data_IF_135779411969
#
_entry.id   IF_135779411969
#
_cell.length_a   1.000
_cell.length_b   1.000
_cell.length_c   1.000
_cell.angle_alpha   90.00
_cell.angle_beta   90.00
_cell.angle_gamma   90.00
#
_symmetry.space_group_name_H-M   'P 1'
#
loop_
_entity.id
_entity.type
_entity.pdbx_description
1 polymer ?
#
# COMPACT_ATOMS: atom_id res chain seq x y z
N UNK A 1 -93.81 13.04 15.36
CA UNK A 1 -92.70 14.35 15.66
C UNK A 1 -91.12 13.17 16.26
N UNK A 2 -90.25 13.19 15.99
CA UNK A 2 -89.28 13.96 14.84
C UNK A 2 -87.95 14.07 16.20
N UNK A 3 -87.31 13.19 15.49
CA UNK A 3 -85.59 12.69 15.98
C UNK A 3 -85.12 13.56 16.49
N UNK A 4 -84.30 13.92 17.67
CA UNK A 4 -83.88 15.16 18.12
C UNK A 4 -82.45 14.39 18.95
N UNK A 5 -82.20 13.27 19.52
CA UNK A 5 -81.20 12.97 20.50
C UNK A 5 -80.26 12.14 19.66
N UNK A 6 -80.16 11.44 18.60
CA UNK A 6 -79.38 10.39 18.03
C UNK A 6 -78.20 11.70 17.19
N UNK A 7 -79.05 12.45 16.26
CA UNK A 7 -78.33 13.58 15.88
C UNK A 7 -77.30 14.25 16.78
N UNK A 8 -77.53 14.56 17.99
CA UNK A 8 -76.51 14.74 18.88
C UNK A 8 -75.69 14.17 19.64
N UNK A 9 -75.97 12.72 19.49
CA UNK A 9 -74.85 11.85 19.74
C UNK A 9 -73.87 11.43 18.78
N UNK A 10 -74.57 10.95 17.36
CA UNK A 10 -73.83 11.28 16.03
C UNK A 10 -72.79 12.43 15.94
N UNK A 11 -73.31 13.68 15.86
CA UNK A 11 -72.52 14.56 15.96
C UNK A 11 -71.02 14.56 16.85
N UNK A 12 -71.69 14.12 18.28
CA UNK A 12 -69.94 14.27 19.33
C UNK A 12 -69.17 12.88 18.83
N UNK A 13 -69.75 11.72 18.00
CA UNK A 13 -68.81 10.49 17.78
C UNK A 13 -67.85 11.28 16.09
N UNK A 14 -68.67 11.92 15.47
CA UNK A 14 -68.31 12.63 14.43
C UNK A 14 -66.86 14.13 14.90
N UNK A 15 -67.28 14.49 15.70
CA UNK A 15 -66.09 15.38 16.07
C UNK A 15 -64.95 14.60 17.05
N UNK A 16 -65.17 13.46 17.89
CA UNK A 16 -63.89 13.10 18.29
C UNK A 16 -63.41 11.81 17.06
N UNK A 17 -63.98 11.41 16.09
CA UNK A 17 -63.39 10.53 15.22
C UNK A 17 -62.34 10.90 14.36
N UNK A 18 -62.49 12.53 14.05
CA UNK A 18 -61.61 13.19 12.97
C UNK A 18 -60.40 13.89 13.50
N UNK A 19 -59.33 12.75 14.73
CA UNK A 19 -58.28 13.29 14.82
C UNK A 19 -57.48 12.99 13.96
N UNK A 20 -57.17 14.23 13.18
CA UNK A 20 -56.22 14.12 12.38
C UNK A 20 -55.53 12.97 12.30
N UNK A 21 -56.14 12.36 11.05
CA UNK A 21 -54.84 11.46 10.48
C UNK A 21 -54.06 12.73 9.91
N UNK A 22 -52.60 12.62 10.27
CA UNK A 22 -51.67 13.45 9.75
C UNK A 22 -51.25 12.89 8.45
N UNK A 23 -52.49 13.45 7.03
CA UNK A 23 -52.42 12.85 6.02
C UNK A 23 -50.91 13.10 5.61
N UNK A 24 -50.27 11.89 5.34
CA UNK A 24 -48.89 11.38 5.14
C UNK A 24 -48.52 13.11 4.52
N UNK A 25 -48.43 13.76 4.90
CA UNK A 25 -47.36 15.22 4.12
C UNK A 25 -45.71 14.58 4.53
N UNK A 26 -45.47 14.21 3.47
CA UNK A 26 -43.53 13.72 3.43
C UNK A 26 -43.34 14.59 3.76
N UNK A 27 -42.28 14.00 5.15
CA UNK A 27 -41.87 15.20 6.15
C UNK A 27 -40.46 15.23 4.65
N UNK A 28 -40.94 16.63 3.98
CA UNK A 28 -39.80 17.14 2.97
C UNK A 28 -38.45 17.94 3.86
N UNK A 29 -38.66 18.13 5.31
CA UNK A 29 -37.80 18.69 5.98
C UNK A 29 -36.47 17.95 6.60
N UNK A 30 -37.27 16.31 6.67
CA UNK A 30 -36.50 15.24 7.08
C UNK A 30 -35.17 14.94 5.82
N UNK A 31 -35.61 14.63 5.07
CA UNK A 31 -35.77 13.88 3.63
C UNK A 31 -34.54 15.45 3.19
N UNK A 32 -34.94 16.47 3.14
CA UNK A 32 -33.90 17.66 2.81
C UNK A 32 -32.94 17.73 4.02
N UNK A 33 -32.58 17.45 4.77
CA UNK A 33 -31.49 17.27 5.73
C UNK A 33 -30.92 15.91 5.40
N UNK A 34 -31.43 14.92 5.66
CA UNK A 34 -30.73 13.47 5.07
C UNK A 34 -29.97 13.93 3.88
N UNK A 35 -30.64 14.31 2.75
CA UNK A 35 -29.93 15.14 1.54
C UNK A 35 -28.35 15.43 1.25
N UNK A 36 -29.00 16.68 2.31
CA UNK A 36 -27.47 17.37 2.79
C UNK A 36 -26.51 17.08 3.40
N UNK A 37 -26.62 16.27 4.33
CA UNK A 37 -25.89 15.28 5.03
C UNK A 37 -25.30 14.32 4.09
N UNK A 38 -25.61 13.36 3.37
CA UNK A 38 -25.02 12.83 2.13
C UNK A 38 -24.37 13.21 0.96
N UNK A 39 -25.04 14.42 0.19
CA UNK A 39 -23.85 15.71 -0.32
C UNK A 39 -22.79 16.24 0.55
N UNK A 40 -23.13 16.12 1.73
CA UNK A 40 -21.95 17.11 2.21
C UNK A 40 -20.77 15.71 2.79
N UNK A 41 -21.63 14.69 3.23
CA UNK A 41 -20.50 13.44 3.40
C UNK A 41 -19.65 13.14 2.27
N UNK A 42 -20.28 13.72 0.73
CA UNK A 42 -19.67 13.05 -0.33
C UNK A 42 -18.82 13.56 -0.44
N UNK A 43 -19.00 15.16 -0.57
CA UNK A 43 -17.81 16.58 -1.00
C UNK A 43 -16.65 16.18 -0.02
N UNK A 44 -16.95 15.76 1.56
CA UNK A 44 -15.94 15.75 2.72
C UNK A 44 -14.74 14.67 1.88
N UNK A 45 -15.80 13.19 1.54
CA UNK A 45 -14.95 11.94 0.67
C UNK A 45 -14.13 12.87 0.04
N UNK A 46 -14.85 13.48 -1.16
CA UNK A 46 -13.94 13.84 -2.89
C UNK A 46 -12.81 14.81 -1.84
N UNK A 47 -13.36 15.73 -1.39
CA UNK A 47 -12.23 16.56 -0.43
C UNK A 47 -10.72 15.54 0.10
N UNK A 48 -11.43 14.97 0.69
CA UNK A 48 -10.22 14.07 1.68
C UNK A 48 -9.86 13.35 0.62
N UNK A 49 -10.17 12.35 -0.27
CA UNK A 49 -9.34 11.76 -1.21
C UNK A 49 -8.62 12.73 -2.07
N UNK A 50 -8.98 13.82 -2.52
CA UNK A 50 -8.40 14.52 -3.16
C UNK A 50 -7.15 15.16 -2.56
N UNK A 51 -7.01 15.63 -1.35
CA UNK A 51 -5.88 16.38 -0.44
C UNK A 51 -5.00 15.10 -0.19
N UNK A 52 -5.10 13.90 -0.37
CA UNK A 52 -4.33 12.25 -0.24
C UNK A 52 -3.32 12.57 -1.47
N UNK A 53 -4.26 12.56 -2.80
CA UNK A 53 -3.85 12.34 -3.82
C UNK A 53 -2.59 13.63 -4.01
N UNK A 54 -2.95 14.88 -3.38
CA UNK A 54 -2.25 16.21 -3.81
C UNK A 54 -0.92 16.09 -2.66
N UNK A 55 -1.02 15.50 -1.83
CA UNK A 55 0.20 14.69 -0.52
C UNK A 55 1.79 14.01 -1.71
N UNK A 56 0.66 13.87 -2.83
CA UNK A 56 1.83 12.71 -3.78
C UNK A 56 2.77 14.03 -4.79
N UNK A 57 2.72 15.32 -4.22
CA UNK A 57 3.27 16.14 -5.03
C UNK A 57 4.76 16.75 -4.61
N UNK A 58 3.97 16.72 -2.86
CA UNK A 58 5.58 16.81 -2.33
C UNK A 58 6.61 15.33 -2.36
N UNK A 59 8.13 15.74 -1.98
CA UNK A 59 8.83 14.95 -1.71
C UNK A 59 8.84 13.72 -0.54
N UNK A 60 8.87 12.52 -0.48
CA UNK A 60 9.31 11.93 1.19
C UNK A 60 10.17 13.16 2.12
N UNK A 61 9.54 12.63 3.07
CA UNK A 61 10.63 13.42 4.14
C UNK A 61 10.50 11.82 5.55
N UNK A 62 11.88 12.04 6.53
CA UNK A 62 11.94 11.25 7.41
C UNK A 62 10.52 10.90 8.45
N UNK A 63 9.70 11.81 8.32
CA UNK A 63 8.06 11.27 9.07
C UNK A 63 7.30 10.87 8.20
N UNK A 64 7.34 10.53 6.68
CA UNK A 64 6.81 9.52 5.79
C UNK A 64 7.07 8.65 6.28
N UNK A 65 5.67 7.93 6.01
CA UNK A 65 5.48 6.23 5.74
C UNK A 65 4.58 6.07 4.10
N UNK A 66 5.14 5.84 2.91
CA UNK A 66 4.16 5.91 2.23
C UNK A 66 4.57 4.65 1.12
N UNK A 67 3.60 4.00 0.43
CA UNK A 67 3.49 2.84 -0.26
C UNK A 67 3.42 3.26 -1.83
N UNK A 68 4.21 2.67 -2.43
CA UNK A 68 4.09 2.09 -3.78
C UNK A 68 4.23 1.01 -4.26
N UNK A 69 2.63 0.65 -4.89
CA UNK A 69 2.17 -1.12 -5.44
C UNK A 69 3.49 -1.38 -6.63
N UNK A 70 4.30 -2.13 -6.73
CA UNK A 70 5.00 -2.28 -7.68
C UNK A 70 4.86 -4.59 -8.88
N UNK A 71 5.10 -3.91 -9.75
CA UNK A 71 5.52 -5.59 -10.44
C UNK A 71 6.72 -5.63 -11.71
N UNK A 72 7.22 -6.28 -11.71
CA UNK A 72 8.64 -6.67 -12.56
C UNK A 72 8.02 -7.68 -13.57
N UNK A 73 7.60 -7.54 -15.06
CA UNK A 73 7.57 -8.56 -16.13
C UNK A 73 8.72 -8.42 -16.65
N UNK A 74 8.96 -10.10 -17.63
CA UNK A 74 10.15 -10.39 -18.00
C UNK A 74 9.32 -10.98 -19.39
N UNK A 75 9.36 -10.09 -20.72
CA UNK A 75 8.79 -11.23 -21.65
C UNK A 75 7.32 -11.46 -21.21
N UNK A 76 6.74 -10.69 -20.70
CA UNK A 76 4.95 -10.74 -20.96
C UNK A 76 4.76 -11.99 -19.76
N UNK A 77 5.79 -11.92 -18.93
CA UNK A 77 5.40 -12.71 -17.27
C UNK A 77 5.68 -12.01 -16.35
N UNK A 78 4.84 -11.96 -15.56
CA UNK A 78 4.97 -11.57 -14.43
C UNK A 78 5.77 -12.13 -13.05
N UNK A 79 6.83 -11.26 -12.93
CA UNK A 79 7.72 -12.26 -11.79
C UNK A 79 7.12 -12.20 -10.91
N UNK A 80 7.38 -13.35 -9.36
CA UNK A 80 7.11 -12.85 -7.78
C UNK A 80 7.94 -11.47 -7.58
N UNK A 81 7.07 -11.45 -6.40
CA UNK A 81 7.32 -10.64 -5.88
C UNK A 81 9.23 -10.56 -5.13
N UNK A 82 9.96 -9.60 -5.03
CA UNK A 82 11.18 -9.40 -4.61
C UNK A 82 10.96 -9.67 -2.89
N UNK A 83 11.89 -10.75 -2.47
CA UNK A 83 11.98 -11.03 -1.60
C UNK A 83 12.52 -10.32 -0.45
N UNK A 84 12.20 -9.74 0.94
CA UNK A 84 12.40 -8.90 1.94
C UNK A 84 14.26 -9.19 1.79
N UNK A 85 15.07 -7.98 2.01
CA UNK A 85 16.14 -7.56 1.98
C UNK A 85 16.63 -8.08 3.25
N UNK A 86 17.73 -8.64 3.99
CA UNK A 86 18.15 -8.99 5.00
C UNK A 86 18.41 -7.90 5.53
N UNK A 87 18.84 -6.87 5.57
CA UNK A 87 19.42 -5.27 5.60
C UNK A 87 18.28 -4.27 4.86
N UNK A 88 17.46 -3.62 5.68
CA UNK A 88 16.44 -2.58 5.02
C UNK A 88 17.50 -0.99 5.19
N UNK A 89 17.45 -0.56 3.97
CA UNK A 89 17.36 1.00 3.56
C UNK A 89 15.88 1.60 3.84
N UNK A 90 15.66 3.11 4.29
CA UNK A 90 14.76 3.96 3.97
C UNK A 90 13.90 3.67 2.45
N UNK A 91 13.95 2.87 1.84
CA UNK A 91 13.31 2.55 0.94
C UNK A 91 13.37 0.67 0.61
N UNK A 92 12.55 0.08 0.90
CA UNK A 92 12.44 -1.30 0.74
C UNK A 92 11.34 -2.23 0.54
N UNK A 93 11.23 -3.18 0.18
CA UNK A 93 9.81 -4.15 0.09
C UNK A 93 9.98 -5.18 1.45
N UNK A 94 8.56 -5.90 1.76
CA UNK A 94 8.24 -6.90 2.76
C UNK A 94 7.57 -7.87 1.86
N UNK A 95 8.14 -8.22 0.52
CA UNK A 95 7.20 -9.58 -0.28
C UNK A 95 6.04 -9.58 -0.44
N UNK A 96 5.34 -8.50 -0.08
CA UNK A 96 4.22 -7.92 -0.43
C UNK A 96 3.84 -7.67 -1.47
N UNK A 97 4.54 -7.18 -2.22
CA UNK A 97 4.12 -6.42 -3.46
C UNK A 97 4.39 -5.15 -3.74
N UNK A 98 4.77 -4.52 -2.30
CA UNK A 98 4.81 -2.61 -2.19
C UNK A 98 6.42 -2.49 -1.97
N UNK A 99 6.55 -1.23 -2.82
CA UNK A 99 8.06 -0.20 -2.13
C UNK A 99 6.87 -0.06 -0.74
N UNK A 100 8.01 0.17 0.30
CA UNK A 100 7.85 0.85 1.54
C UNK A 100 9.06 2.13 1.50
N UNK A 101 8.27 3.07 1.69
CA UNK A 101 9.59 4.57 1.40
C UNK A 101 9.21 4.98 3.04
N UNK A 102 9.76 4.74 3.90
CA UNK A 102 10.30 5.32 5.45
C UNK A 102 11.71 6.02 5.60
N UNK A 103 11.77 7.23 4.93
CA UNK A 103 13.06 7.94 4.73
C UNK A 103 13.46 7.88 5.79
N UNK A 104 14.68 7.32 5.87
CA UNK A 104 15.76 7.48 7.21
C UNK A 104 16.77 8.63 7.52
N UNK A 105 17.20 8.75 6.61
CA UNK A 105 18.01 10.27 6.06
C UNK A 105 18.24 10.91 4.91
N UNK A 106 18.66 11.70 4.71
CA UNK A 106 18.86 12.40 3.10
C UNK A 106 19.13 11.79 1.67
N UNK A 107 19.71 10.66 2.26
CA UNK A 107 19.47 9.26 0.65
C UNK A 107 18.45 8.82 0.25
N UNK A 108 17.40 9.04 1.32
CA UNK A 108 16.11 8.29 1.06
C UNK A 108 14.72 9.30 1.49
N UNK A 109 15.35 10.80 1.14
CA UNK A 109 13.81 11.73 1.01
C UNK A 109 13.95 12.23 -0.64
N UNK A 110 13.26 13.35 -0.56
CA UNK A 110 13.28 14.20 -1.50
C UNK A 110 13.50 13.48 -2.78
N UNK A 111 14.41 14.19 -3.79
CA UNK A 111 14.69 14.06 -5.31
C UNK A 111 15.63 12.48 -5.01
N UNK A 112 16.15 12.07 -3.63
CA UNK A 112 16.47 10.51 -4.09
C UNK A 112 15.92 9.59 -4.06
N UNK A 113 14.42 10.00 -3.26
CA UNK A 113 13.47 8.78 -3.23
C UNK A 113 13.23 8.19 -4.62
N UNK A 114 13.77 7.46 -5.13
CA UNK A 114 14.01 6.61 -5.92
C UNK A 114 13.90 5.47 -6.40
N UNK A 115 13.20 5.02 -7.82
CA UNK A 115 13.54 3.62 -7.79
C UNK A 115 14.86 2.57 -8.18
N UNK A 116 15.82 4.04 -8.55
CA UNK A 116 17.57 3.44 -8.33
C UNK A 116 17.42 3.38 -6.90
N UNK A 117 17.07 4.01 -5.76
CA UNK A 117 17.73 4.00 -4.46
C UNK A 117 16.83 2.70 -4.03
N UNK A 118 15.80 2.12 -4.43
CA UNK A 118 14.84 1.03 -4.06
C UNK A 118 16.35 -0.30 -4.58
N UNK A 119 16.56 -0.06 -5.94
CA UNK A 119 17.17 -1.01 -6.66
C UNK A 119 18.58 -1.51 -5.37
N UNK A 120 19.15 -0.51 -5.39
CA UNK A 120 20.36 -0.25 -4.52
C UNK A 120 20.61 -1.45 -2.78
N UNK A 121 18.71 -1.51 -2.35
CA UNK A 121 18.91 -1.69 -1.17
C UNK A 121 18.34 -3.56 -1.13
N UNK A 122 18.43 -3.53 -2.77
CA UNK A 122 17.57 -4.97 -3.04
C UNK A 122 18.77 -6.07 -3.80
N UNK A 123 19.14 -7.21 -3.20
CA UNK A 123 20.18 -8.11 -3.88
C UNK A 123 19.97 -8.95 -4.86
N UNK A 124 21.06 -9.31 -5.63
CA UNK A 124 20.29 -9.41 -6.84
C UNK A 124 19.89 -8.65 -8.03
N UNK A 125 18.77 -7.85 -7.24
CA UNK A 125 17.75 -6.77 -8.47
C UNK A 125 18.76 -5.79 -9.12
N UNK A 126 19.28 -5.71 -10.07
CA UNK A 126 20.24 -4.80 -11.09
C UNK A 126 19.19 -4.41 -12.05
N UNK A 127 19.45 -3.12 -12.03
CA UNK A 127 18.50 -2.50 -13.10
C UNK A 127 19.53 -0.98 -13.40
N UNK A 128 19.29 -1.12 -15.06
CA UNK A 128 20.17 0.31 -15.65
C UNK A 128 18.89 0.80 -16.49
N UNK A 129 19.62 2.04 -17.33
CA UNK A 129 18.40 2.68 -18.40
C UNK A 129 18.44 1.15 -19.94
N UNK A 130 19.29 0.40 -19.51
CA UNK A 130 19.52 -0.71 -20.90
C UNK A 130 19.06 -2.15 -20.57
N UNK A 131 18.99 -2.08 -18.94
CA UNK A 131 19.18 -3.56 -19.00
C UNK A 131 18.13 -3.92 -17.56
N UNK A 132 17.82 -5.19 -17.45
CA UNK A 132 17.13 -5.66 -15.59
C UNK A 132 17.86 -6.82 -16.16
N UNK A 133 18.23 -7.47 -14.31
CA UNK A 133 18.17 -8.51 -14.05
C UNK A 133 17.41 -8.66 -12.67
N UNK A 134 16.97 -9.94 -12.73
CA UNK A 134 15.73 -9.98 -11.27
C UNK A 134 16.61 -11.03 -11.23
N UNK A 135 16.49 -11.17 -9.49
CA UNK A 135 17.38 -12.29 -8.52
C UNK A 135 17.03 -13.76 -8.85
N UNK A 136 18.52 -14.10 -9.22
CA UNK A 136 18.37 -15.49 -9.81
C UNK A 136 18.48 -15.72 -11.38
N UNK A 137 17.75 -14.93 -11.69
CA UNK A 137 17.49 -14.63 -13.65
C UNK A 137 18.93 -14.33 -14.02
N UNK A 138 19.11 -14.39 -15.41
CA UNK A 138 19.84 -13.57 -16.03
C UNK A 138 19.71 -12.08 -16.13
N UNK A 139 20.62 -11.34 -16.95
CA UNK A 139 20.63 -9.96 -17.11
C UNK A 139 19.67 -10.38 -18.73
N UNK A 140 18.55 -8.99 -18.78
CA UNK A 140 18.04 -9.36 -19.95
C UNK A 140 18.64 -7.57 -20.60
N UNK A 141 19.00 -7.45 -22.02
CA UNK A 141 19.60 -6.49 -22.32
C UNK A 141 18.47 -5.95 -23.32
N UNK A 142 18.59 -4.12 -22.91
CA UNK A 142 17.70 -4.14 -24.24
C UNK A 142 18.41 -4.66 -26.38
N UNK A 143 17.41 -5.21 -26.74
CA UNK A 143 17.90 -5.77 -28.07
C UNK A 143 17.57 -7.87 -27.66
N UNK A 144 17.80 -7.70 -26.66
CA UNK A 144 17.65 -9.45 -26.31
C UNK A 144 16.15 -9.84 -26.70
N UNK A 145 16.38 -10.92 -27.28
CA UNK A 145 14.77 -11.44 -28.07
C UNK A 145 14.59 -12.34 -26.47
N UNK A 146 13.12 -12.01 -26.62
CA UNK A 146 12.11 -12.65 -25.79
C UNK A 146 11.60 -14.22 -26.55
N UNK A 147 11.03 -14.86 -25.52
CA UNK A 147 10.53 -15.92 -26.63
C UNK A 147 9.87 -16.05 -27.85
N UNK A 148 8.91 -14.98 -27.04
CA UNK A 148 8.29 -15.03 -29.00
C UNK A 148 9.13 -14.03 -29.79
N UNK A 149 10.79 -14.37 -29.81
CA UNK A 149 11.30 -13.55 -30.90
C UNK A 149 12.11 -12.62 -31.03
N UNK A 150 10.59 -11.54 -30.85
CA UNK A 150 10.65 -9.99 -30.85
C UNK A 150 11.89 -9.34 -29.95
N UNK A 151 13.26 -8.63 -30.48
CA UNK A 151 13.80 -7.59 -29.37
C UNK A 151 12.92 -7.09 -28.35
N UNK A 152 12.88 -6.95 -27.05
CA UNK A 152 12.84 -6.85 -25.97
C UNK A 152 13.37 -5.50 -25.43
N UNK A 153 12.44 -4.76 -24.18
CA UNK A 153 12.96 -3.43 -23.91
C UNK A 153 12.84 -2.96 -22.79
N UNK A 154 13.61 -2.46 -21.61
CA UNK A 154 13.57 -2.35 -20.65
C UNK A 154 12.76 -1.21 -20.51
N UNK A 155 11.35 -0.86 -20.18
CA UNK A 155 10.13 -0.13 -20.15
C UNK A 155 9.59 0.17 -18.74
N UNK A 156 9.50 1.55 -18.11
CA UNK A 156 8.74 1.80 -16.89
C UNK A 156 7.00 2.27 -17.09
N UNK A 157 6.02 1.87 -16.71
CA UNK A 157 5.19 2.25 -16.94
C UNK A 157 4.54 2.55 -15.14
N UNK A 158 4.06 3.71 -15.14
CA UNK A 158 3.76 4.23 -13.72
C UNK A 158 1.82 5.00 -13.66
N UNK A 159 1.37 4.91 -12.89
CA UNK A 159 -0.11 5.29 -12.45
C UNK A 159 -0.07 5.89 -11.23
N UNK A 160 -0.37 7.79 -11.57
CA UNK A 160 -0.36 8.54 -10.57
C UNK A 160 -1.84 7.75 -9.87
N UNK A 161 -2.26 8.02 -8.57
CA UNK A 161 -3.85 7.66 -7.72
C UNK A 161 -4.53 8.50 -8.92
N UNK A 162 -5.46 7.52 -8.85
CA UNK A 162 -6.53 7.37 -9.70
C UNK A 162 -6.85 7.43 -10.83
N UNK A 163 -5.73 7.02 -11.61
CA UNK A 163 -5.35 6.87 -12.91
C UNK A 163 -5.62 5.27 -13.46
N UNK A 164 -6.20 5.33 -14.88
CA UNK A 164 -6.04 3.73 -14.68
C UNK A 164 -5.38 3.77 -16.39
N UNK A 165 -5.00 4.58 -16.83
CA UNK A 165 -4.17 4.64 -18.60
C UNK A 165 -2.82 4.44 -18.00
N UNK A 166 -2.39 4.94 -17.30
CA UNK A 166 -0.82 4.70 -16.62
C UNK A 166 0.18 5.83 -18.06
N UNK A 167 1.44 5.70 -17.68
CA UNK A 167 2.14 7.07 -18.33
C UNK A 167 3.96 5.79 -18.68
N UNK A 168 4.27 5.47 -19.81
CA UNK A 168 5.42 5.19 -20.04
C UNK A 168 6.42 6.02 -19.66
N UNK A 169 7.47 6.00 -18.80
CA UNK A 169 8.43 6.59 -18.08
C UNK A 169 9.44 6.46 -19.20
N UNK A 170 9.57 7.56 -19.65
CA UNK A 170 10.81 7.81 -21.16
C UNK A 170 12.06 8.24 -20.71
N UNK A 171 12.92 7.49 -20.34
CA UNK A 171 14.63 7.74 -19.79
C UNK A 171 15.13 6.42 -18.96
N UNK A 172 15.92 6.68 -17.99
CA UNK A 172 16.50 5.85 -17.11
C UNK A 172 15.42 5.87 -15.97
N UNK A 173 15.22 4.43 -15.93
CA UNK A 173 13.73 4.09 -14.53
C UNK A 173 14.79 4.05 -13.67
N UNK A 174 15.92 4.20 -13.50
CA UNK A 174 16.61 4.30 -11.80
C UNK A 174 16.40 6.03 -11.56
N UNK A 175 15.82 6.67 -12.43
CA UNK A 175 15.75 8.21 -11.90
C UNK A 175 13.88 8.34 -11.54
N UNK A 176 13.00 7.04 -11.53
CA UNK A 176 11.83 7.72 -11.13
C UNK A 176 11.84 7.88 -9.58
N UNK A 177 10.85 9.34 -9.27
CA UNK A 177 10.67 9.26 -7.74
C UNK A 177 9.35 8.70 -7.98
N UNK A 178 9.76 7.75 -6.45
CA UNK A 178 8.80 6.94 -6.23
C UNK A 178 7.90 7.64 -5.09
N UNK A 179 6.17 7.90 -5.43
CA UNK A 179 5.30 8.61 -4.44
C UNK A 179 4.08 7.93 -3.93
N UNK A 180 3.95 8.41 -3.02
CA UNK A 180 3.04 7.36 -2.43
C UNK A 180 1.57 7.23 -3.17
N UNK A 181 1.13 5.92 -2.85
CA UNK A 181 -0.01 5.60 -3.20
C UNK A 181 0.03 5.25 -5.31
N UNK A 182 1.17 5.53 -5.40
CA UNK A 182 1.52 5.44 -6.94
C UNK A 182 1.69 3.62 -7.30
N UNK A 183 1.17 3.49 -8.43
CA UNK A 183 1.39 2.23 -9.05
C UNK A 183 3.00 2.21 -9.95
N UNK A 184 3.63 0.68 -10.01
CA UNK A 184 4.88 0.82 -10.82
C UNK A 184 4.92 -0.23 -11.36
N UNK A 185 4.91 -0.48 -12.78
CA UNK A 185 4.98 -1.70 -13.58
C UNK A 185 6.24 -1.37 -14.34
N UNK A 186 7.50 -2.12 -13.91
CA UNK A 186 8.74 -2.48 -14.36
C UNK A 186 8.94 -3.53 -15.50
N UNK A 187 9.12 -3.82 -16.63
CA UNK A 187 9.28 -4.72 -17.14
C UNK A 187 10.58 -4.30 -18.41
N UNK A 188 10.74 -5.82 -18.94
CA UNK A 188 11.65 -6.21 -20.15
C UNK A 188 10.79 -6.73 -21.18
N UNK A 189 9.99 -6.08 -22.11
CA UNK A 189 8.75 -6.06 -23.12
C UNK A 189 9.02 -6.01 -24.19
N UNK A 190 8.75 -6.53 -25.20
CA UNK A 190 8.75 -6.06 -27.15
C UNK A 190 7.56 -5.12 -27.55
N UNK A 191 6.81 -4.77 -26.87
CA UNK A 191 5.79 -3.82 -27.21
C UNK A 191 5.88 -2.61 -26.80
N UNK A 192 7.36 -2.09 -26.29
CA UNK A 192 7.22 -0.87 -25.36
C UNK A 192 6.78 -0.50 -24.27
N UNK A 193 6.13 -1.34 -23.54
CA UNK A 193 5.39 -1.06 -22.31
C UNK A 193 4.09 -1.08 -22.38
N UNK A 194 3.46 -1.29 -23.40
CA UNK A 194 1.93 -1.91 -23.86
C UNK A 194 1.16 -2.65 -23.17
N UNK A 195 1.81 -3.73 -22.98
CA UNK A 195 1.27 -4.77 -22.19
C UNK A 195 1.28 -4.55 -20.97
N UNK A 196 2.27 -3.64 -20.34
CA UNK A 196 2.47 -3.75 -18.43
C UNK A 196 1.15 -3.06 -18.02
N UNK A 197 0.58 -4.09 -16.94
CA UNK A 197 -0.74 -4.10 -16.26
C UNK A 197 -0.15 -3.67 -14.73
N UNK A 198 -1.49 -2.75 -14.55
CA UNK A 198 -0.97 -2.48 -12.91
C UNK A 198 -0.88 -3.33 -12.01
N UNK A 199 -0.03 -3.38 -11.28
CA UNK A 199 0.58 -4.34 -10.02
C UNK A 199 -1.01 -4.88 -9.37
N UNK A 200 -0.86 -6.63 -8.90
CA UNK A 200 -2.20 -6.66 -8.65
C UNK A 200 -1.98 -6.24 -6.88
N UNK A 201 -1.10 -6.12 -6.59
CA UNK A 201 -0.59 -5.45 -5.13
C UNK A 201 -1.55 -3.68 -5.02
N UNK A 202 -2.08 -3.35 -6.06
CA UNK A 202 -2.65 -1.83 -5.73
C UNK A 202 -3.95 -2.43 -4.75
N UNK A 203 -4.16 -3.63 -4.73
CA UNK A 203 -5.33 -3.93 -3.78
C UNK A 203 -4.73 -3.74 -2.21
N UNK A 204 -3.70 -4.13 -1.83
CA UNK A 204 -2.98 -3.63 -0.54
C UNK A 204 -2.80 -2.36 -0.29
N UNK A 205 -2.79 -1.33 -0.74
CA UNK A 205 -2.32 -0.35 -0.81
C UNK A 205 -3.17 0.81 0.52
N UNK A 206 -4.72 0.41 0.62
CA UNK A 206 -5.85 0.80 1.55
C UNK A 206 -4.97 0.08 2.68
N UNK A 207 -4.96 -0.76 2.63
CA UNK A 207 -4.45 -2.01 4.02
C UNK A 207 -3.10 -1.44 4.66
N UNK A 208 -2.29 -1.38 4.08
CA UNK A 208 -0.71 -1.04 4.32
C UNK A 208 -0.84 0.65 5.22
N UNK A 209 -1.46 1.84 4.93
CA UNK A 209 -2.02 2.67 5.84
C UNK A 209 -2.25 2.26 7.27
N UNK A 210 -2.91 1.44 7.48
CA UNK A 210 -3.33 1.01 8.26
C UNK A 210 -2.47 -0.35 9.33
N UNK A 211 -1.53 -0.84 8.91
CA UNK A 211 -0.50 -1.80 10.16
C UNK A 211 0.61 -1.45 10.31
N UNK A 212 0.49 -1.68 11.78
CA UNK A 212 1.78 -1.74 12.54
C UNK A 212 2.63 -2.95 11.88
N UNK A 213 4.07 -3.05 11.50
CA UNK A 213 5.14 -3.36 11.01
C UNK A 213 5.28 -5.04 11.51
N UNK A 214 4.34 -5.75 12.21
CA UNK A 214 4.52 -7.20 12.96
C UNK A 214 3.27 -8.07 12.71
N UNK A 215 2.49 -7.98 11.66
CA UNK A 215 1.40 -9.03 11.51
C UNK A 215 1.25 -9.25 10.09
N UNK A 216 2.46 -9.87 9.25
CA UNK A 216 2.18 -10.79 8.04
C UNK A 216 1.43 -11.81 8.47
N UNK A 217 0.52 -11.91 7.65
CA UNK A 217 -0.17 -13.61 7.79
C UNK A 217 0.05 -13.56 5.80
N UNK A 218 1.01 -14.82 5.82
CA UNK A 218 1.02 -14.86 4.14
C UNK A 218 -0.55 -16.26 3.90
N UNK A 219 -1.09 -15.78 2.77
CA UNK A 219 -2.29 -16.62 2.24
C UNK A 219 -1.57 -16.91 0.96
N UNK A 220 -1.37 -18.48 1.58
CA UNK A 220 -1.29 -19.44 0.05
C UNK A 220 -2.37 -19.76 -0.53
N UNK A 221 -2.83 -19.53 -1.75
CA UNK A 221 -4.22 -20.70 -2.17
C UNK A 221 -3.92 -21.72 -1.61
N UNK A 222 -4.88 -22.58 -1.21
CA UNK A 222 -4.43 -24.04 -1.18
C UNK A 222 -4.35 -25.04 0.06
N UNK A 223 -5.16 -24.61 1.33
CA UNK A 223 -5.37 -25.10 2.28
C UNK A 223 -6.46 -25.52 3.08
N UNK A 224 -7.28 -26.51 2.84
CA UNK A 224 -8.46 -26.58 3.76
C UNK A 224 -8.33 -26.55 5.22
N UNK A 225 -9.46 -25.88 5.88
CA UNK A 225 -9.33 -25.84 6.99
C UNK A 225 -9.22 -26.45 7.73
N UNK A 226 -8.93 -27.10 9.01
CA UNK A 226 -9.23 -28.04 9.68
C UNK A 226 -10.02 -27.20 11.36
N UNK A 227 -11.27 -28.49 10.70
CA UNK A 227 -12.23 -28.33 11.91
C UNK A 227 -11.90 -28.26 13.37
N UNK A 228 -12.16 -27.00 13.71
CA UNK A 228 -11.53 -26.77 15.58
C UNK A 228 -12.84 -27.23 16.33
N UNK A 229 -12.03 -28.14 17.28
CA UNK A 229 -12.64 -28.65 18.32
C UNK A 229 -12.91 -28.13 19.05
N UNK A 230 -13.94 -27.29 20.15
CA UNK A 230 -14.26 -26.08 21.23
C UNK A 230 -13.31 -27.11 22.58
N UNK A 231 -12.55 -26.29 23.14
CA UNK A 231 -12.32 -26.27 24.24
C UNK A 231 -10.87 -26.32 24.71
N UNK A 232 -10.16 -25.15 24.83
CA UNK A 232 -8.83 -24.91 25.89
C UNK A 232 -9.29 -23.03 26.49
N UNK A 233 -9.35 -22.94 27.44
CA UNK A 233 -8.89 -21.47 28.12
C UNK A 233 -7.41 -21.33 28.19
N UNK A 234 -6.92 -19.80 28.32
CA UNK A 234 -5.80 -19.39 28.47
C UNK A 234 -5.26 -19.58 29.68
N UNK A 235 -3.98 -20.16 30.08
CA UNK A 235 -3.12 -20.14 31.24
C UNK A 235 -2.43 -19.03 31.05
N UNK A 236 -2.43 -18.36 31.92
CA UNK A 236 -1.60 -16.89 32.16
C UNK A 236 -0.46 -17.64 32.99
N UNK A 237 0.77 -17.08 32.76
CA UNK A 237 2.04 -18.45 33.47
C UNK A 237 3.13 -16.49 33.44
N UNK A 238 2.98 -15.92 34.64
CA UNK A 238 3.99 -14.78 35.00
C UNK A 238 4.83 -15.48 35.72
N UNK A 239 6.55 -15.20 35.35
CA UNK A 239 7.28 -15.83 36.53
C UNK A 239 9.13 -15.59 35.03
N UNK A 240 9.80 -14.59 35.81
CA UNK A 240 10.81 -15.30 36.15
C UNK A 240 12.33 -14.97 35.34
N UNK A 241 12.75 -13.24 35.58
CA UNK A 241 14.42 -13.08 35.13
C UNK A 241 15.60 -14.21 35.75
N UNK A 242 16.23 -14.37 34.43
CA UNK A 242 17.69 -14.79 34.91
C UNK A 242 18.86 -13.91 35.26
N UNK A 243 19.07 -12.88 35.64
CA UNK A 243 20.48 -12.63 35.74
C UNK A 243 21.35 -13.35 35.52
N UNK A 244 22.85 -13.71 34.60
CA UNK A 244 23.94 -13.78 34.84
C UNK A 244 25.15 -13.25 33.90
N UNK A 245 25.72 -12.73 35.08
CA UNK A 245 27.87 -12.48 34.62
C UNK A 245 27.88 -12.05 33.23
N UNK A 246 28.55 -11.07 33.51
CA UNK A 246 29.73 -10.53 32.30
C UNK A 246 30.99 -11.07 31.59
N UNK A 247 31.84 -11.27 30.41
CA UNK A 247 33.26 -11.69 30.43
C UNK A 247 33.75 -10.20 30.13
N UNK A 248 35.02 -10.32 30.87
CA UNK A 248 36.71 -9.59 30.84
C UNK A 248 36.90 -9.49 29.31
N UNK A 249 36.82 -7.97 29.66
CA UNK A 249 37.97 -7.32 28.24
C UNK A 249 39.23 -7.98 27.66
N UNK A 250 40.23 -7.61 26.95
CA UNK A 250 41.39 -7.62 26.54
C UNK A 250 42.37 -7.04 26.63
N UNK A 251 43.36 -6.69 26.88
CA UNK A 251 44.36 -5.90 27.25
C UNK A 251 45.16 -5.07 25.84
N UNK A 252 45.32 -3.93 25.53
CA UNK A 252 46.11 -3.34 24.85
C UNK A 252 47.64 -3.95 24.01
N UNK A 253 47.91 -3.90 23.37
CA UNK A 253 49.27 -4.17 23.36
C UNK A 253 50.40 -2.72 23.46
N UNK A 254 51.50 -2.67 24.10
CA UNK A 254 52.31 -1.69 24.27
C UNK A 254 53.80 -2.20 23.31
N UNK A 255 54.07 -1.00 22.41
CA UNK A 255 54.74 -0.63 21.42
C UNK A 255 56.43 -0.52 21.98
N UNK A 256 57.49 -1.16 21.81
CA UNK A 256 58.60 -1.36 22.12
C UNK A 256 59.40 -0.35 20.80
N UNK A 257 60.39 0.12 21.13
CA UNK A 257 61.41 1.00 20.39
C UNK A 257 62.50 0.17 19.74
N UNK A 258 62.99 0.55 18.45
CA UNK A 258 64.04 0.24 18.01
C UNK A 258 65.52 0.29 18.47
N UNK A 259 66.70 -0.51 18.56
CA UNK A 259 68.07 -0.48 18.69
C UNK A 259 68.87 -0.04 17.69
N UNK A 260 69.64 0.71 17.71
CA UNK A 260 70.55 0.68 17.00
C UNK A 260 71.74 -0.05 16.42
N UNK A 261 72.21 -0.23 15.02
CA UNK A 261 73.92 -0.36 14.67
C UNK A 261 74.60 -1.92 15.16
N UNK A 262 75.70 -1.64 14.45
CA UNK A 262 76.31 -1.32 13.24
C UNK A 262 76.33 -2.11 12.18
#
# INVERSE_FOLDING_TARGET
>A
MGKASSSKKVSRAASTGGGRTARGRTPWGWYSSLFLVVVVGTLLIVVSRSNVNKAAAEPPTVKDHWHTAYSIDICGTVKPNLQQPTTLIGIHTHTDGLIHVEPQNSLDTGKHATLGRFVSGEPGFKLTKTSITYPGDKTYRNGDKCPDGKPGKVVAKIWDPGDNKGKIVSGDPNKILIKNDRLLALGFVTDGGDSLKQPASKATLPDAASIPENTSTSTAPGATPPTTAPGATPTTASGGVPTTASPAAPASPTTSPPTSAP
#
